data_IF_749430974857
#
_entry.id   IF_749430974857
#
_cell.length_a   1.000
_cell.length_b   1.000
_cell.length_c   1.000
_cell.angle_alpha   90.00
_cell.angle_beta   90.00
_cell.angle_gamma   90.00
#
_symmetry.space_group_name_H-M   'P 1'
#
loop_
_entity.id
_entity.type
_entity.pdbx_description
1 polymer ?
#
# COMPACT_ATOMS: atom_id res chain seq x y z
N UNK A 1 -21.61 33.39 43.80
CA UNK A 1 -21.92 31.97 44.57
C UNK A 1 -20.66 31.17 44.59
N UNK A 2 -20.17 30.57 45.35
CA UNK A 2 -18.93 29.97 45.62
C UNK A 2 -19.36 28.87 47.15
N UNK A 3 -18.86 27.34 46.64
CA UNK A 3 -18.45 26.01 46.97
C UNK A 3 -17.34 25.51 46.64
N UNK A 4 -15.86 25.17 46.80
CA UNK A 4 -15.61 24.57 47.75
C UNK A 4 -16.29 22.78 47.80
N UNK A 5 -15.76 22.09 47.09
CA UNK A 5 -15.20 21.07 48.25
C UNK A 5 -13.88 20.49 48.50
N UNK A 6 -13.02 20.54 49.60
CA UNK A 6 -12.02 19.86 49.89
C UNK A 6 -11.80 18.45 51.22
N UNK A 7 -10.99 18.04 51.15
CA UNK A 7 -10.67 16.99 52.13
C UNK A 7 -9.64 16.58 52.35
N UNK A 8 -9.06 16.45 53.64
CA UNK A 8 -7.42 15.90 53.63
C UNK A 8 -7.24 15.19 54.71
N UNK A 9 -6.37 14.15 54.90
CA UNK A 9 -6.42 13.85 56.17
C UNK A 9 -4.53 12.86 56.02
N UNK A 10 -3.69 13.90 56.75
CA UNK A 10 -3.34 14.06 58.08
C UNK A 10 -3.06 12.37 58.28
N UNK A 11 -1.20 11.89 58.67
CA UNK A 11 -1.35 12.40 60.05
C UNK A 11 0.49 12.13 60.80
N UNK A 12 0.16 12.68 62.04
CA UNK A 12 1.90 13.49 62.28
C UNK A 12 3.19 12.53 62.84
N UNK A 13 4.30 13.08 63.40
CA UNK A 13 5.25 12.68 63.98
C UNK A 13 5.18 12.01 65.46
N UNK A 14 5.85 11.15 65.75
CA UNK A 14 6.55 10.73 66.91
C UNK A 14 7.96 9.95 66.83
N UNK A 15 9.02 9.63 67.68
CA UNK A 15 10.00 8.50 67.61
C UNK A 15 9.26 8.28 69.48
N UNK A 16 10.78 7.73 70.21
CA UNK A 16 10.50 6.25 70.38
C UNK A 16 10.21 5.68 71.46
N UNK A 17 10.06 4.31 71.88
CA UNK A 17 11.74 4.08 73.20
C UNK A 17 12.23 2.29 72.52
N UNK A 18 12.76 1.91 73.09
CA UNK A 18 13.55 0.81 73.23
C UNK A 18 12.80 -0.18 73.87
N UNK A 19 13.87 -1.65 74.07
CA UNK A 19 13.94 -2.95 74.17
C UNK A 19 12.97 -3.63 74.21
N UNK A 20 13.11 -5.06 74.58
CA UNK A 20 14.42 -5.96 75.06
C UNK A 20 13.90 -7.53 74.44
N UNK A 21 14.74 -8.39 74.95
CA UNK A 21 15.21 -9.54 74.89
C UNK A 21 14.40 -10.41 73.25
N UNK A 22 14.84 -11.75 72.80
CA UNK A 22 16.15 -12.77 73.94
C UNK A 22 16.38 -14.03 73.18
N UNK A 23 17.32 -14.81 73.68
CA UNK A 23 17.90 -16.21 73.67
C UNK A 23 18.05 -16.94 72.20
N UNK A 24 19.23 -17.75 72.15
CA UNK A 24 20.10 -18.30 72.91
C UNK A 24 21.19 -19.34 71.59
N UNK A 25 22.03 -19.20 72.52
CA UNK A 25 22.87 -19.64 73.75
C UNK A 25 23.76 -21.17 73.85
N UNK A 26 24.90 -20.87 74.25
CA UNK A 26 25.54 -20.38 75.91
C UNK A 26 27.34 -20.81 75.44
N UNK A 27 27.68 -19.91 76.63
CA UNK A 27 29.41 -19.91 76.40
C UNK A 27 29.55 -20.89 77.86
N UNK A 28 30.96 -21.19 77.89
CA UNK A 28 31.31 -21.87 78.68
C UNK A 28 33.09 -21.65 79.46
N UNK A 29 33.35 -20.61 80.38
CA UNK A 29 34.55 -20.08 80.29
C UNK A 29 34.79 -21.09 82.20
N UNK A 30 36.56 -21.17 82.24
CA UNK A 30 37.16 -20.81 83.20
C UNK A 30 37.55 -21.98 84.45
N UNK A 31 37.83 -21.50 85.42
CA UNK A 31 38.93 -20.32 85.94
C UNK A 31 40.53 -20.96 86.32
N UNK A 32 41.13 -19.54 86.74
CA UNK A 32 41.84 -19.61 87.60
C UNK A 32 43.64 -20.30 87.85
N UNK A 33 44.57 -19.36 87.31
CA UNK A 33 45.26 -19.31 88.50
C UNK A 33 47.11 -18.77 88.07
N UNK A 34 47.30 -17.86 89.26
CA UNK A 34 48.86 -17.24 89.23
C UNK A 34 49.56 -18.02 90.00
N UNK A 35 50.88 -17.69 90.33
CA UNK A 35 52.00 -16.57 90.63
C UNK A 35 53.01 -16.42 89.46
N UNK A 36 53.57 -15.57 89.90
CA UNK A 36 54.82 -14.80 90.30
C UNK A 36 56.07 -15.72 89.47
N UNK A 37 57.42 -15.17 88.89
CA UNK A 37 58.35 -14.24 89.46
C UNK A 37 59.68 -13.61 88.66
N UNK A 38 60.03 -12.42 88.40
CA UNK A 38 61.34 -11.90 88.73
C UNK A 38 62.71 -12.98 87.86
N UNK A 39 63.80 -11.73 87.52
CA UNK A 39 64.36 -10.66 87.47
C UNK A 39 64.97 -10.24 86.20
N UNK A 40 65.13 -8.60 85.64
CA UNK A 40 66.70 -8.14 85.46
C UNK A 40 67.47 -8.88 84.84
N UNK A 41 67.97 -7.98 83.60
CA UNK A 41 69.06 -7.53 83.82
C UNK A 41 70.78 -8.42 83.43
N UNK A 42 71.26 -8.43 82.25
CA UNK A 42 72.88 -8.82 81.71
C UNK A 42 73.04 -8.82 80.66
N UNK A 43 73.63 -8.33 80.25
CA UNK A 43 74.66 -7.53 78.99
C UNK A 43 75.25 -9.42 78.35
N UNK A 44 75.12 -9.72 76.93
CA UNK A 44 76.40 -10.18 76.59
C UNK A 44 76.53 -9.98 74.75
N UNK A 45 77.30 -9.10 74.49
CA UNK A 45 78.34 -9.11 72.77
C UNK A 45 77.97 -10.76 72.39
N UNK A 46 78.26 -9.75 71.38
CA UNK A 46 78.60 -10.80 69.57
C UNK A 46 78.09 -12.10 69.14
N UNK A 47 77.08 -12.57 68.50
CA UNK A 47 77.59 -13.28 67.14
C UNK A 47 77.09 -12.77 65.64
N UNK A 48 78.14 -12.22 65.19
CA UNK A 48 78.28 -12.33 63.55
C UNK A 48 77.99 -13.87 62.77
N UNK A 49 76.76 -14.25 62.62
CA UNK A 49 76.20 -15.25 61.83
C UNK A 49 75.94 -15.16 60.36
N UNK A 50 76.85 -14.78 59.16
CA UNK A 50 76.69 -15.01 57.76
C UNK A 50 75.46 -15.57 57.29
N UNK A 51 74.71 -15.17 56.91
CA UNK A 51 73.18 -15.79 56.48
C UNK A 51 73.53 -15.66 55.25
N UNK A 52 73.80 -17.15 54.63
CA UNK A 52 74.24 -17.83 53.09
C UNK A 52 73.24 -17.24 52.66
N UNK A 53 73.35 -16.66 50.86
CA UNK A 53 72.19 -16.57 49.93
C UNK A 53 71.40 -17.80 50.04
N UNK A 54 70.86 -17.48 50.37
CA UNK A 54 69.48 -18.54 49.88
C UNK A 54 68.56 -18.15 48.33
N UNK A 55 69.25 -19.43 47.70
CA UNK A 55 69.05 -19.41 45.97
C UNK A 55 67.61 -18.87 45.56
N UNK A 56 67.53 -17.81 45.18
CA UNK A 56 66.17 -17.56 44.79
C UNK A 56 65.56 -18.40 43.67
N UNK A 57 64.45 -18.99 44.36
CA UNK A 57 63.57 -20.37 43.26
C UNK A 57 62.86 -19.35 42.33
N UNK A 58 63.02 -19.72 41.36
CA UNK A 58 62.87 -19.12 39.71
C UNK A 58 61.23 -18.96 39.78
N UNK A 59 61.02 -17.69 39.93
CA UNK A 59 59.85 -17.51 39.97
C UNK A 59 58.84 -17.47 38.82
N UNK A 60 57.53 -18.52 39.26
CA UNK A 60 56.78 -19.18 37.99
C UNK A 60 56.08 -17.98 37.13
N UNK A 61 55.97 -18.18 35.92
CA UNK A 61 55.45 -16.85 35.31
C UNK A 61 54.19 -16.06 35.62
N UNK A 62 53.39 -17.20 36.58
CA UNK A 62 52.15 -16.53 37.15
C UNK A 62 52.46 -15.77 38.28
N UNK A 63 53.41 -15.77 39.24
CA UNK A 63 53.95 -15.14 39.93
C UNK A 63 54.82 -13.51 39.27
N UNK A 64 55.71 -13.74 38.40
CA UNK A 64 56.01 -12.73 38.34
C UNK A 64 54.98 -11.65 37.49
N UNK A 65 53.85 -12.33 37.13
CA UNK A 65 52.96 -11.55 35.98
C UNK A 65 51.83 -10.65 37.54
N UNK A 66 51.62 -11.79 38.46
CA UNK A 66 51.57 -11.11 40.12
C UNK A 66 51.71 -9.84 40.59
N UNK A 67 53.13 -10.02 40.50
CA UNK A 67 54.13 -9.32 40.98
C UNK A 67 54.07 -7.78 39.81
N UNK A 68 53.71 -7.94 38.94
CA UNK A 68 54.46 -6.46 37.44
C UNK A 68 52.60 -6.09 37.46
N UNK A 69 51.89 -6.78 37.78
CA UNK A 69 50.33 -6.17 37.76
C UNK A 69 50.07 -5.31 39.67
N UNK A 70 50.94 -6.15 40.54
CA UNK A 70 50.77 -5.57 41.64
C UNK A 70 51.37 -4.17 41.64
N UNK A 71 52.60 -4.15 41.05
CA UNK A 71 53.63 -2.74 41.10
C UNK A 71 53.13 -1.46 40.16
N UNK A 72 52.81 -1.98 39.17
CA UNK A 72 52.29 -1.23 38.03
C UNK A 72 50.37 -0.73 38.17
N UNK A 73 50.43 -1.26 39.01
CA UNK A 73 48.74 -0.81 39.61
C UNK A 73 48.16 0.46 39.07
N UNK A 74 48.82 1.40 39.90
CA UNK A 74 48.11 3.15 39.11
C UNK A 74 48.61 3.51 37.93
N UNK A 75 49.37 2.84 36.87
CA UNK A 75 49.93 2.68 35.50
C UNK A 75 48.97 2.33 34.16
N UNK A 76 48.10 1.21 35.43
CA UNK A 76 47.24 0.34 34.19
C UNK A 76 45.67 1.19 34.42
N UNK A 77 46.06 1.56 35.90
CA UNK A 77 44.39 2.71 36.04
C UNK A 77 44.58 3.74 35.55
N UNK A 78 45.61 4.60 35.38
CA UNK A 78 45.89 6.00 34.81
C UNK A 78 45.82 5.52 33.17
N UNK A 79 45.99 4.71 32.82
CA UNK A 79 45.98 4.09 31.26
C UNK A 79 44.70 3.72 30.53
N UNK A 80 44.09 3.39 31.73
CA UNK A 80 42.76 2.63 31.64
C UNK A 80 41.36 3.49 31.93
N UNK A 81 41.80 4.89 32.57
CA UNK A 81 40.90 6.17 32.50
C UNK A 81 41.07 6.87 31.33
N UNK A 82 42.67 7.04 31.10
CA UNK A 82 42.58 7.46 29.47
C UNK A 82 42.07 7.10 29.12
N UNK A 83 41.78 5.70 28.45
CA UNK A 83 41.10 5.36 27.69
C UNK A 83 39.73 5.02 27.74
N UNK A 84 39.22 5.45 28.82
CA UNK A 84 37.89 5.65 29.28
C UNK A 84 37.57 6.90 28.40
N UNK A 85 38.54 8.23 28.97
CA UNK A 85 38.11 9.73 28.93
C UNK A 85 38.03 9.24 27.03
N UNK A 86 38.84 8.87 25.95
CA UNK A 86 38.74 9.27 24.93
C UNK A 86 37.30 7.75 24.23
N UNK A 87 37.35 6.80 24.67
CA UNK A 87 36.62 5.84 24.16
C UNK A 87 35.15 5.94 24.76
N UNK A 88 34.44 6.77 25.71
CA UNK A 88 33.33 6.52 26.07
C UNK A 88 32.19 7.99 25.56
N UNK A 89 33.19 9.48 24.73
CA UNK A 89 33.06 10.00 24.09
C UNK A 89 32.78 9.65 22.57
N UNK A 90 33.75 8.42 21.83
CA UNK A 90 33.93 8.26 21.10
C UNK A 90 32.27 7.19 20.76
N UNK A 91 32.06 6.42 21.90
CA UNK A 91 31.12 5.48 21.43
C UNK A 91 30.05 6.06 21.38
N UNK A 92 29.58 7.11 22.73
CA UNK A 92 28.36 7.95 22.66
C UNK A 92 28.02 8.49 21.63
N UNK A 93 28.77 9.33 20.69
CA UNK A 93 28.72 10.36 20.13
C UNK A 93 29.30 10.04 18.16
N UNK A 94 29.56 8.82 17.80
CA UNK A 94 29.84 7.95 16.56
C UNK A 94 29.27 6.95 16.48
N UNK A 95 29.88 5.71 17.29
CA UNK A 95 29.59 4.12 17.33
C UNK A 95 27.59 3.96 17.30
N UNK A 96 27.13 4.80 18.57
CA UNK A 96 25.94 4.28 18.35
C UNK A 96 25.13 5.20 17.53
N UNK A 97 25.30 6.56 17.34
CA UNK A 97 24.73 7.29 16.15
C UNK A 97 24.73 6.41 14.91
N UNK A 98 26.13 5.93 14.62
CA UNK A 98 26.36 5.28 13.10
C UNK A 98 25.25 3.81 13.24
N UNK A 99 25.34 2.83 14.13
CA UNK A 99 24.74 1.56 13.97
C UNK A 99 22.96 1.72 14.30
N UNK A 100 22.23 3.07 15.18
CA UNK A 100 21.07 3.41 14.68
C UNK A 100 20.94 3.87 13.60
N UNK A 101 21.94 4.22 12.97
CA UNK A 101 21.45 4.63 11.38
C UNK A 101 21.52 3.78 10.42
N UNK A 102 22.32 2.59 11.03
CA UNK A 102 22.42 1.41 9.98
C UNK A 102 21.75 0.61 10.38
N UNK A 103 20.85 0.63 11.64
CA UNK A 103 19.56 -0.03 11.48
C UNK A 103 18.61 0.42 10.65
N UNK A 104 18.35 1.84 10.72
CA UNK A 104 17.30 2.50 10.23
C UNK A 104 17.98 2.00 8.74
N UNK A 105 18.78 2.16 8.11
CA UNK A 105 19.07 1.74 6.64
C UNK A 105 18.99 0.70 5.82
N UNK A 106 19.04 -0.29 6.88
CA UNK A 106 19.03 -1.99 6.69
C UNK A 106 17.36 -2.32 6.80
N UNK A 107 16.70 -1.16 7.42
CA UNK A 107 15.38 -1.66 7.80
C UNK A 107 14.74 -1.61 6.80
N UNK A 108 13.66 -2.55 6.11
CA UNK A 108 12.42 -2.96 5.53
C UNK A 108 11.02 -2.18 5.54
N UNK A 109 10.09 -1.50 5.05
CA UNK A 109 8.88 -0.88 5.58
C UNK A 109 8.32 -1.64 4.18
N UNK A 110 7.58 -2.90 4.35
CA UNK A 110 6.53 -3.57 3.70
C UNK A 110 5.43 -2.39 3.67
N UNK A 111 4.53 -2.47 2.61
CA UNK A 111 3.23 -1.77 2.49
C UNK A 111 2.12 -3.01 2.76
N UNK A 112 2.21 -3.25 3.74
CA UNK A 112 1.40 -4.59 4.16
C UNK A 112 -0.10 -3.94 3.64
N UNK A 113 -0.66 -2.49 3.58
CA UNK A 113 -1.93 -2.04 3.17
C UNK A 113 -2.28 -0.71 3.67
N UNK A 114 -3.15 -0.27 2.86
CA UNK A 114 -3.37 1.37 3.43
C UNK A 114 -4.21 2.05 2.39
N UNK A 115 -4.50 3.61 2.52
CA UNK A 115 -5.79 4.25 1.85
C UNK A 115 -5.08 5.43 1.37
N UNK A 116 -5.79 6.28 0.75
CA UNK A 116 -5.41 7.53 0.15
C UNK A 116 -7.15 7.29 -0.68
N UNK A 117 -7.95 8.38 0.30
CA UNK A 117 -8.97 9.09 -0.14
C UNK A 117 -8.69 10.64 -0.48
N UNK A 118 -9.49 11.04 -1.50
CA UNK A 118 -9.46 12.38 -2.14
C UNK A 118 -10.24 13.23 -1.01
N UNK A 119 -9.90 14.13 -0.48
CA UNK A 119 -11.14 14.68 0.39
C UNK A 119 -11.74 16.32 -0.01
N UNK A 120 -10.16 17.01 -0.55
CA UNK A 120 -10.76 18.51 -0.94
C UNK A 120 -9.55 18.70 -2.49
N UNK A 121 -9.78 19.36 -3.40
CA UNK A 121 -8.76 19.75 -4.17
C UNK A 121 -7.12 20.01 -4.01
N UNK A 122 -7.35 20.30 -2.53
CA UNK A 122 -5.92 20.40 -1.90
C UNK A 122 -5.62 19.35 -0.73
N UNK A 123 -6.15 18.25 0.03
CA UNK A 123 -6.16 17.48 0.96
C UNK A 123 -6.76 16.42 0.49
N UNK A 124 -5.93 15.47 0.91
CA UNK A 124 -6.00 13.88 1.04
C UNK A 124 -5.86 13.21 2.20
N UNK A 125 -7.15 12.25 2.80
CA UNK A 125 -6.74 11.05 3.67
C UNK A 125 -6.05 9.93 3.61
N UNK A 126 -4.78 9.93 4.35
CA UNK A 126 -4.07 9.10 4.17
C UNK A 126 -3.91 7.94 5.21
N UNK A 127 -3.79 6.83 5.04
CA UNK A 127 -3.94 5.58 6.15
C UNK A 127 -2.92 4.38 5.33
N UNK A 128 -1.69 3.88 6.60
CA UNK A 128 -0.90 3.27 6.28
C UNK A 128 -1.01 1.98 7.22
N UNK A 129 -0.94 0.60 6.77
CA UNK A 129 -0.39 -0.16 7.41
C UNK A 129 0.84 -1.03 6.86
N UNK A 130 1.89 -0.78 8.21
CA UNK A 130 3.09 -1.39 7.67
C UNK A 130 3.82 -1.87 9.21
N UNK A 131 5.03 -2.74 8.73
CA UNK A 131 5.27 -3.61 9.96
C UNK A 131 7.12 -3.04 9.81
N UNK A 132 7.27 -2.67 10.95
CA UNK A 132 8.93 -2.63 11.54
C UNK A 132 9.48 -4.00 12.26
N UNK A 133 10.60 -4.30 11.58
CA UNK A 133 11.19 -5.57 12.38
C UNK A 133 12.84 -5.13 12.91
N UNK A 134 12.61 -4.58 13.92
CA UNK A 134 14.43 -4.05 14.66
C UNK A 134 14.60 -4.99 15.48
N UNK A 135 16.47 -4.85 15.63
CA UNK A 135 17.08 -5.91 16.52
C UNK A 135 16.96 -5.69 17.72
N UNK A 136 16.64 -4.56 18.24
CA UNK A 136 16.18 -3.66 19.14
C UNK A 136 15.02 -3.17 20.43
N UNK A 137 14.51 -2.88 21.05
CA UNK A 137 13.52 -2.36 21.65
C UNK A 137 14.20 -0.60 21.73
N UNK A 138 13.35 0.04 20.86
CA UNK A 138 13.68 1.53 21.22
C UNK A 138 11.67 2.11 20.80
N UNK A 139 12.08 3.69 21.22
CA UNK A 139 10.70 4.59 21.47
C UNK A 139 11.27 5.70 19.87
N UNK A 140 10.31 5.67 19.50
CA UNK A 140 10.25 6.99 18.15
C UNK A 140 9.36 8.03 18.73
N UNK A 141 10.07 8.85 18.44
CA UNK A 141 8.73 9.83 18.47
C UNK A 141 8.13 10.09 17.53
N UNK A 142 7.46 10.94 17.01
CA UNK A 142 6.38 11.64 16.24
C UNK A 142 7.20 12.13 15.19
N UNK A 143 7.27 11.85 13.87
CA UNK A 143 8.10 11.74 13.07
C UNK A 143 7.51 12.54 11.82
N UNK A 144 7.43 13.71 11.15
CA UNK A 144 7.48 13.91 10.27
C UNK A 144 7.96 13.24 9.08
N UNK A 145 7.30 12.81 8.24
CA UNK A 145 7.93 11.89 6.76
C UNK A 145 7.65 12.72 5.35
N UNK A 146 8.68 13.22 4.76
CA UNK A 146 7.81 13.43 3.42
C UNK A 146 8.23 13.23 2.78
N UNK A 147 7.11 13.35 1.57
CA UNK A 147 6.79 12.28 0.34
C UNK A 147 7.09 12.23 -1.00
N UNK A 148 8.19 11.42 -1.55
CA UNK A 148 8.49 12.46 -3.27
C UNK A 148 8.50 11.50 -4.02
N UNK A 149 8.98 12.03 -5.51
CA UNK A 149 9.27 11.00 -6.29
C UNK A 149 10.53 11.25 -6.55
N UNK A 150 11.33 9.70 -6.28
CA UNK A 150 12.66 9.87 -6.50
C UNK A 150 13.52 10.15 -7.83
N UNK A 151 12.90 10.26 -8.91
CA UNK A 151 12.74 10.15 -9.85
C UNK A 151 12.93 11.75 -10.67
N UNK A 152 12.85 12.40 -9.86
CA UNK A 152 12.75 13.82 -10.29
C UNK A 152 13.59 14.20 -9.65
N UNK A 153 14.40 15.45 -10.41
CA UNK A 153 16.07 15.70 -10.27
C UNK A 153 15.84 16.79 -9.13
N UNK A 154 14.89 17.55 -9.04
CA UNK A 154 14.94 18.65 -7.40
C UNK A 154 13.79 17.85 -6.48
N UNK A 155 14.82 18.22 -5.24
CA UNK A 155 13.92 17.27 -4.16
C UNK A 155 12.84 18.01 -3.70
N UNK A 156 11.34 17.44 -4.48
CA UNK A 156 10.37 18.34 -4.18
C UNK A 156 9.42 16.95 -3.74
N UNK A 157 8.98 17.36 -2.38
CA UNK A 157 7.94 16.84 -1.64
C UNK A 157 6.51 16.86 -1.97
N UNK A 158 5.57 16.18 -2.27
CA UNK A 158 3.98 16.57 -2.83
C UNK A 158 2.82 15.98 -1.34
N UNK A 159 3.66 15.30 -0.38
CA UNK A 159 2.56 15.22 0.79
C UNK A 159 3.32 14.80 1.79
N UNK A 160 3.35 15.25 3.56
CA UNK A 160 3.75 15.58 4.25
C UNK A 160 3.14 14.61 5.41
N UNK A 161 3.47 13.41 5.60
CA UNK A 161 2.83 12.28 7.12
C UNK A 161 3.42 12.71 8.15
N UNK A 162 2.70 12.15 8.96
CA UNK A 162 3.42 12.35 10.28
C UNK A 162 3.21 10.77 11.42
N UNK A 163 3.91 10.03 11.06
CA UNK A 163 4.53 9.03 12.05
C UNK A 163 3.94 8.83 13.46
N UNK A 164 3.26 8.18 14.53
CA UNK A 164 2.65 8.43 15.68
C UNK A 164 3.80 8.23 16.52
N UNK A 165 3.99 8.15 17.55
CA UNK A 165 5.02 7.98 18.92
C UNK A 165 5.00 6.32 18.65
N UNK A 166 5.67 5.73 18.20
CA UNK A 166 5.68 3.91 18.19
C UNK A 166 6.83 3.78 19.81
N UNK A 167 6.53 2.42 19.83
CA UNK A 167 7.25 1.38 20.62
C UNK A 167 7.66 0.23 19.61
N UNK A 168 9.16 0.23 19.90
CA UNK A 168 9.07 -1.12 18.54
C UNK A 168 9.70 -1.97 19.03
N UNK A 169 9.52 -3.36 18.98
CA UNK A 169 10.19 -4.48 19.46
C UNK A 169 10.51 -5.30 18.74
N UNK A 170 11.19 -5.74 17.44
CA UNK A 170 10.98 -6.75 16.99
C UNK A 170 9.90 -6.31 15.76
N UNK A 171 9.35 -7.07 15.61
CA UNK A 171 8.23 -7.36 14.31
C UNK A 171 6.91 -6.39 15.37
N UNK A 172 6.89 -5.30 14.49
CA UNK A 172 6.08 -4.02 15.27
C UNK A 172 5.14 -3.39 14.23
N UNK A 173 3.85 -3.82 14.16
CA UNK A 173 2.80 -3.25 13.35
C UNK A 173 2.93 -2.08 13.57
N UNK A 174 3.24 -0.90 12.35
CA UNK A 174 2.97 0.48 12.44
C UNK A 174 1.47 0.74 11.52
N UNK A 175 1.30 0.94 12.20
CA UNK A 175 -0.84 1.79 11.67
C UNK A 175 -0.94 2.92 12.25
N UNK A 176 -1.37 3.82 11.54
CA UNK A 176 -2.04 5.54 11.34
C UNK A 176 -3.01 5.82 10.40
N UNK A 177 -4.21 5.65 10.75
CA UNK A 177 -5.56 5.90 9.92
C UNK A 177 -5.76 7.50 9.82
N UNK A 178 -6.77 7.96 8.74
CA UNK A 178 -7.34 9.15 8.13
C UNK A 178 -6.46 9.88 8.85
N UNK A 179 -5.27 10.28 8.61
CA UNK A 179 -4.34 11.42 8.36
C UNK A 179 -4.66 12.48 7.51
N UNK A 180 -5.50 13.25 7.26
CA UNK A 180 -5.83 14.58 6.65
C UNK A 180 -4.24 15.41 6.45
N UNK A 181 -3.98 15.46 5.49
CA UNK A 181 -2.37 15.77 4.86
C UNK A 181 -2.98 16.99 3.97
N UNK A 182 -1.89 17.86 3.81
CA UNK A 182 -2.23 18.94 2.38
C UNK A 182 -1.14 18.62 1.44
N UNK A 183 -2.18 18.45 0.29
CA UNK A 183 -1.19 18.28 -0.83
C UNK A 183 0.31 19.38 -0.93
N UNK A 184 1.22 19.70 -0.86
CA UNK A 184 2.27 20.48 -0.95
C UNK A 184 2.72 20.76 -2.58
N UNK A 185 3.11 19.64 -3.76
CA UNK A 185 2.95 19.61 -4.87
C UNK A 185 2.26 18.95 -5.55
N UNK A 186 1.16 19.47 -6.49
CA UNK A 186 0.34 18.48 -7.18
C UNK A 186 0.75 18.51 -8.57
N UNK A 187 1.51 18.60 -9.12
CA UNK A 187 2.39 17.72 -10.55
C UNK A 187 2.79 16.58 -10.10
N UNK A 188 3.59 16.86 -8.70
CA UNK A 188 4.37 15.40 -8.19
C UNK A 188 3.35 14.52 -7.66
N UNK A 189 2.66 14.87 -6.98
CA UNK A 189 1.71 14.05 -6.53
C UNK A 189 0.94 13.67 -8.01
N UNK A 190 0.55 14.06 -9.21
CA UNK A 190 -0.27 13.86 -10.25
C UNK A 190 1.07 12.67 -10.99
N UNK A 191 1.93 13.05 -11.19
CA UNK A 191 3.38 11.94 -11.54
C UNK A 191 3.48 10.71 -10.89
N UNK A 192 2.74 10.79 -9.84
CA UNK A 192 3.01 9.28 -8.87
C UNK A 192 1.63 8.83 -9.43
N UNK A 193 0.56 9.56 -8.76
CA UNK A 193 -0.48 8.69 -9.24
C UNK A 193 -0.73 8.08 -10.76
N UNK A 194 -0.19 8.79 -11.77
CA UNK A 194 0.21 8.08 -13.02
C UNK A 194 1.11 7.15 -13.38
N UNK A 195 2.08 6.93 -12.01
CA UNK A 195 2.53 5.23 -12.09
C UNK A 195 2.23 4.56 -11.60
N UNK A 196 0.72 4.96 -10.20
CA UNK A 196 0.42 3.97 -9.63
C UNK A 196 -0.83 3.28 -10.67
N UNK A 197 -1.14 4.07 -11.53
CA UNK A 197 -2.56 3.48 -12.71
C UNK A 197 -1.86 2.78 -13.18
N UNK A 198 -0.58 3.00 -14.30
CA UNK A 198 0.29 2.29 -14.98
C UNK A 198 1.05 0.89 -15.05
N UNK A 199 1.46 0.92 -13.31
CA UNK A 199 2.74 -0.33 -13.64
C UNK A 199 2.07 -0.96 -12.42
N UNK A 200 2.23 -1.78 -12.52
CA UNK A 200 2.12 -3.51 -11.99
C UNK A 200 2.72 -3.16 -10.42
N UNK A 201 3.83 -2.75 -10.03
CA UNK A 201 4.63 -2.26 -8.79
C UNK A 201 5.40 -0.57 -8.82
N UNK A 202 4.50 0.45 -8.20
CA UNK A 202 5.34 1.81 -7.72
C UNK A 202 6.22 1.86 -6.76
N UNK A 203 7.30 3.27 -6.99
CA UNK A 203 8.05 3.31 -5.77
C UNK A 203 7.68 4.54 -5.83
N UNK A 204 7.62 4.59 -4.05
CA UNK A 204 7.23 5.90 -3.15
C UNK A 204 8.30 6.12 -2.39
N UNK A 205 9.09 7.59 -2.43
CA UNK A 205 10.12 7.52 -1.94
C UNK A 205 9.54 8.49 -0.58
N UNK A 206 10.38 8.50 0.47
CA UNK A 206 9.87 9.19 2.10
C UNK A 206 12.08 9.74 2.45
N UNK A 207 11.34 11.27 2.72
CA UNK A 207 12.62 11.48 3.70
C UNK A 207 12.27 11.86 5.18
N UNK A 208 12.40 11.95 6.19
CA UNK A 208 12.68 12.43 7.37
C UNK A 208 13.93 12.48 8.76
N UNK A 209 13.61 13.01 9.35
CA UNK A 209 14.49 12.67 10.68
C UNK A 209 13.54 12.13 11.90
N UNK A 210 14.28 10.84 12.01
CA UNK A 210 13.60 10.31 13.72
C UNK A 210 14.12 10.63 14.80
N UNK A 211 13.66 10.79 15.69
CA UNK A 211 14.26 10.84 17.25
C UNK A 211 13.74 9.63 17.66
N UNK A 212 15.41 8.93 18.12
CA UNK A 212 15.44 7.60 18.36
C UNK A 212 15.68 7.06 20.02
N UNK A 213 14.65 6.63 20.81
CA UNK A 213 15.54 6.57 22.33
C UNK A 213 15.30 5.06 22.55
N UNK A 214 16.56 4.61 22.98
CA UNK A 214 17.16 3.42 23.43
C UNK A 214 17.61 3.65 24.69
N UNK A 215 16.56 3.15 26.01
CA UNK A 215 16.15 3.42 27.29
C UNK A 215 16.39 4.67 27.47
N UNK A 216 17.32 5.40 27.98
CA UNK A 216 18.05 6.76 28.48
C UNK A 216 18.43 7.35 27.37
N UNK A 217 18.87 7.07 26.42
CA UNK A 217 19.70 7.51 25.05
C UNK A 217 18.99 8.17 23.97
N UNK A 218 18.77 9.19 23.88
CA UNK A 218 18.29 9.72 22.56
C UNK A 218 19.34 10.28 21.53
N UNK A 219 18.67 9.87 20.23
CA UNK A 219 19.40 9.59 18.99
C UNK A 219 18.87 10.30 17.57
N UNK A 220 18.93 10.97 16.58
CA UNK A 220 18.54 11.65 15.73
C UNK A 220 19.25 10.89 14.39
N UNK A 221 18.26 9.99 13.58
CA UNK A 221 18.55 8.91 12.41
C UNK A 221 17.92 9.89 11.11
N UNK A 222 18.26 9.80 10.23
CA UNK A 222 18.04 10.28 9.05
C UNK A 222 17.00 9.10 8.27
N UNK A 223 16.25 9.17 8.02
CA UNK A 223 15.18 8.07 7.59
C UNK A 223 15.18 8.68 5.69
N UNK A 224 15.74 7.86 4.65
CA UNK A 224 16.00 8.23 3.26
C UNK A 224 15.23 6.74 2.97
N UNK A 225 14.13 6.58 2.77
CA UNK A 225 13.51 5.07 1.84
C UNK A 225 13.15 5.16 0.60
N UNK A 226 13.01 4.47 -0.54
CA UNK A 226 12.20 4.14 -1.59
C UNK A 226 11.47 2.60 -0.83
N UNK A 227 10.03 2.70 -1.37
CA UNK A 227 9.59 1.70 -0.84
C UNK A 227 8.93 0.96 -2.35
N UNK A 228 8.50 -0.08 -2.31
CA UNK A 228 7.75 -1.20 -3.60
C UNK A 228 6.78 -0.88 -2.95
N UNK A 229 5.57 -1.32 -3.45
CA UNK A 229 4.15 -1.49 -3.46
C UNK A 229 3.78 -1.74 -4.85
N UNK A 230 2.80 -3.42 -4.97
CA UNK A 230 1.57 -3.13 -5.88
C UNK A 230 0.66 -2.45 -6.58
N UNK A 231 0.26 -1.50 -7.45
CA UNK A 231 -0.66 -0.49 -7.95
C UNK A 231 -1.21 -1.16 -8.44
N UNK A 232 -2.27 -0.18 -9.19
CA UNK A 232 -3.45 -0.26 -10.11
C UNK A 232 -3.47 -1.38 -11.46
N UNK A 233 -2.02 -1.25 -11.86
CA UNK A 233 -1.75 -2.44 -13.49
C UNK A 233 -2.86 -1.91 -14.38
N UNK A 234 -3.17 -0.96 -14.85
CA UNK A 234 -3.95 -0.21 -15.57
C UNK A 234 -5.58 -0.80 -15.11
N UNK A 235 -5.72 -1.00 -13.95
CA UNK A 235 -7.62 -1.78 -13.79
C UNK A 235 -7.34 -2.92 -14.43
N UNK A 236 -6.93 -3.76 -14.95
CA UNK A 236 -6.79 -5.30 -15.67
C UNK A 236 -7.84 -5.75 -14.97
N UNK A 237 -9.08 -5.90 -16.28
CA UNK A 237 -9.82 -6.64 -15.83
C UNK A 237 -11.37 -5.45 -15.80
N UNK A 238 -11.43 -4.54 -15.90
CA UNK A 238 -12.20 -3.58 -16.07
C UNK A 238 -13.66 -3.85 -17.11
N UNK A 239 -14.50 -3.70 -16.84
CA UNK A 239 -15.74 -3.54 -17.48
C UNK A 239 -17.00 -4.28 -17.14
N UNK A 240 -18.00 -3.24 -17.98
CA UNK A 240 -19.20 -3.54 -17.99
C UNK A 240 -19.79 -5.19 -17.16
N UNK A 241 -19.93 -5.42 -16.34
CA UNK A 241 -20.71 -6.68 -15.79
C UNK A 241 -22.48 -7.01 -15.84
N UNK A 242 -23.30 -5.99 -15.72
CA UNK A 242 -24.80 -5.39 -16.52
C UNK A 242 -25.32 -3.92 -17.29
N UNK A 243 -25.67 -4.50 -18.23
CA UNK A 243 -26.14 -3.15 -19.15
C UNK A 243 -27.79 -3.15 -18.95
N UNK A 244 -28.69 -2.17 -18.44
CA UNK A 244 -29.84 -1.99 -18.34
C UNK A 244 -30.96 -0.47 -19.07
N UNK A 245 -30.99 -0.61 -20.29
CA UNK A 245 -31.72 0.72 -20.55
C UNK A 245 -33.21 0.86 -20.46
N UNK A 246 -33.37 2.18 -19.81
CA UNK A 246 -34.23 3.08 -19.60
C UNK A 246 -35.23 3.73 -20.63
N UNK A 247 -36.33 3.10 -20.99
CA UNK A 247 -37.25 3.79 -21.82
C UNK A 247 -38.63 4.10 -21.15
N UNK A 248 -39.07 4.98 -21.66
CA UNK A 248 -38.26 6.26 -21.58
C UNK A 248 -37.48 6.88 -20.58
N UNK A 249 -36.13 7.86 -20.97
CA UNK A 249 -35.50 8.17 -20.15
C UNK A 249 -36.09 8.63 -19.06
N UNK A 250 -35.39 9.26 -17.68
CA UNK A 250 -35.40 9.97 -16.74
C UNK A 250 -35.96 11.42 -17.00
N UNK A 251 -36.43 12.28 -16.24
CA UNK A 251 -36.54 13.40 -15.90
C UNK A 251 -34.73 14.25 -16.14
N UNK A 252 -34.05 13.24 -15.63
CA UNK A 252 -32.59 14.28 -15.91
C UNK A 252 -31.84 13.43 -16.82
N UNK A 253 -32.33 12.92 -18.27
CA UNK A 253 -31.86 12.32 -19.04
C UNK A 253 -31.42 11.52 -18.46
N UNK A 254 -31.18 10.26 -17.59
CA UNK A 254 -30.64 9.38 -17.65
C UNK A 254 -31.74 8.19 -18.18
N UNK A 255 -30.84 7.69 -19.30
CA UNK A 255 -30.88 6.40 -19.78
C UNK A 255 -30.90 4.79 -20.09
N UNK A 256 -29.21 4.98 -19.27
CA UNK A 256 -28.44 3.88 -18.67
C UNK A 256 -28.74 3.46 -17.41
N UNK A 257 -28.84 2.35 -16.96
CA UNK A 257 -27.97 1.83 -15.42
C UNK A 257 -27.19 0.47 -15.45
N UNK A 258 -26.71 0.23 -14.93
CA UNK A 258 -25.96 -0.92 -15.08
C UNK A 258 -24.76 -1.32 -13.78
N UNK A 259 -24.34 -2.17 -14.00
CA UNK A 259 -22.95 -2.89 -13.07
C UNK A 259 -21.91 -2.70 -13.74
N UNK A 260 -20.92 -2.52 -13.06
CA UNK A 260 -19.59 -2.67 -13.57
C UNK A 260 -18.37 -3.53 -12.51
N UNK A 261 -17.22 -3.67 -12.93
CA UNK A 261 -15.86 -3.68 -12.27
C UNK A 261 -15.00 -2.92 -12.52
N UNK A 262 -13.78 -2.47 -11.42
CA UNK A 262 -13.02 -1.98 -11.12
C UNK A 262 -12.23 -2.76 -10.54
N UNK A 263 -11.19 -3.19 -10.65
CA UNK A 263 -10.12 -4.42 -10.31
C UNK A 263 -9.27 -3.29 -9.75
N UNK A 264 -8.70 -3.50 -8.51
CA UNK A 264 -7.55 -3.15 -7.65
C UNK A 264 -6.49 -4.19 -7.47
N UNK A 265 -5.60 -4.04 -8.92
CA UNK A 265 -4.12 -5.01 -8.18
C UNK A 265 -3.19 -4.96 -7.35
N UNK A 266 -3.35 -3.72 -6.64
CA UNK A 266 -2.60 -3.32 -5.77
C UNK A 266 -3.00 -3.47 -3.83
N UNK A 267 -2.19 -2.82 -3.20
CA UNK A 267 -2.06 -3.15 -1.83
C UNK A 267 -3.27 -1.72 -1.23
N UNK A 268 -3.04 -1.07 -1.97
CA UNK A 268 -3.71 0.52 -1.25
C UNK A 268 -5.04 0.64 -1.81
N UNK A 269 -5.72 1.40 -0.80
CA UNK A 269 -7.38 1.47 -1.08
C UNK A 269 -7.12 2.82 -1.88
N UNK A 270 -8.23 2.31 -2.97
CA UNK A 270 -8.30 4.20 -3.03
C UNK A 270 -9.72 4.69 -3.47
N UNK A 271 -9.69 5.88 -2.53
CA UNK A 271 -11.15 6.54 -2.68
C UNK A 271 -10.86 7.56 -3.46
N UNK A 272 -11.74 7.48 -4.71
CA UNK A 272 -11.84 8.62 -5.43
C UNK A 272 -12.88 9.42 -5.47
N UNK A 273 -13.89 9.21 -4.85
CA UNK A 273 -15.41 10.20 -4.70
C UNK A 273 -16.34 9.83 -6.28
N UNK A 274 -16.91 10.50 -6.29
CA UNK A 274 -18.00 10.44 -7.88
C UNK A 274 -17.16 10.48 -8.79
N UNK A 275 -17.21 9.77 -9.58
CA UNK A 275 -16.38 9.69 -11.01
C UNK A 275 -17.64 9.58 -12.18
N UNK A 276 -17.13 10.68 -13.08
CA UNK A 276 -17.78 10.29 -14.61
C UNK A 276 -16.89 10.54 -15.57
N UNK A 277 -16.89 8.68 -16.07
CA UNK A 277 -16.46 7.98 -17.62
C UNK A 277 -17.01 8.20 -18.88
N UNK A 278 -16.46 9.35 -19.86
CA UNK A 278 -17.01 9.40 -21.53
C UNK A 278 -16.94 7.81 -21.97
N UNK A 279 -18.26 7.67 -22.12
CA UNK A 279 -17.81 6.38 -22.95
C UNK A 279 -17.69 6.39 -24.48
N UNK A 280 -16.69 5.45 -25.39
CA UNK A 280 -16.61 5.32 -26.56
C UNK A 280 -16.81 3.74 -27.19
N UNK A 281 -16.93 4.34 -28.81
CA UNK A 281 -16.10 3.30 -29.87
C UNK A 281 -15.24 3.87 -30.81
N UNK A 282 -14.11 3.27 -30.75
CA UNK A 282 -13.49 4.01 -31.54
C UNK A 282 -13.31 5.25 -30.79
N UNK A 283 -13.08 6.16 -32.04
CA UNK A 283 -13.61 7.68 -31.74
C UNK A 283 -14.26 7.90 -31.16
N UNK A 284 -16.13 7.81 -31.65
CA UNK A 284 -16.74 7.92 -31.45
C UNK A 284 -17.57 7.90 -29.97
N UNK A 285 -17.81 9.17 -29.89
CA UNK A 285 -18.50 9.29 -28.33
C UNK A 285 -19.80 8.60 -28.36
N UNK A 286 -20.05 7.51 -27.41
CA UNK A 286 -21.10 7.34 -27.44
C UNK A 286 -22.28 7.32 -26.23
N UNK A 287 -21.97 8.03 -25.13
CA UNK A 287 -22.52 8.69 -24.01
C UNK A 287 -21.00 9.07 -22.69
N UNK A 288 -21.96 8.50 -21.62
CA UNK A 288 -21.19 8.71 -20.08
C UNK A 288 -21.60 7.84 -19.65
N UNK A 289 -20.96 7.86 -18.14
CA UNK A 289 -21.64 6.85 -17.09
C UNK A 289 -21.27 7.75 -15.85
N UNK A 290 -21.65 7.59 -14.69
CA UNK A 290 -21.56 8.08 -13.13
C UNK A 290 -21.63 7.14 -12.55
N UNK A 291 -20.46 6.88 -11.17
CA UNK A 291 -20.25 5.92 -10.45
C UNK A 291 -19.88 6.61 -9.15
N UNK A 292 -20.54 6.46 -8.37
CA UNK A 292 -21.34 6.99 -7.01
C UNK A 292 -19.92 6.58 -5.74
N UNK A 293 -19.84 7.24 -4.92
CA UNK A 293 -18.46 7.15 -3.95
C UNK A 293 -17.54 5.80 -4.16
N UNK A 294 -16.95 6.10 -4.87
CA UNK A 294 -16.06 4.90 -5.79
C UNK A 294 -14.80 4.64 -4.50
N UNK A 295 -14.56 3.80 -3.92
CA UNK A 295 -13.65 3.17 -3.17
C UNK A 295 -12.93 1.94 -3.49
N UNK A 296 -11.57 1.82 -4.12
CA UNK A 296 -11.26 0.58 -4.65
C UNK A 296 -10.09 0.12 -3.31
N UNK A 297 -10.84 -0.85 -2.58
CA UNK A 297 -9.83 -1.30 -1.86
C UNK A 297 -9.43 -3.03 -3.20
N UNK A 298 -7.97 -3.29 -2.17
CA UNK A 298 -7.79 -4.54 -3.17
C UNK A 298 -8.79 -5.15 -3.46
N UNK A 299 -8.42 -6.39 -4.56
CA UNK A 299 -9.37 -7.09 -5.32
C UNK A 299 -10.48 -6.38 -6.53
N UNK A 300 -11.46 -6.92 -7.00
CA UNK A 300 -12.17 -6.88 -7.35
C UNK A 300 -13.35 -6.16 -6.80
N UNK A 301 -14.05 -4.65 -7.37
CA UNK A 301 -14.54 -4.06 -7.15
C UNK A 301 -15.99 -3.79 -8.19
N UNK A 302 -17.20 -4.46 -7.82
CA UNK A 302 -18.49 -3.96 -8.36
C UNK A 302 -18.89 -2.64 -8.22
N UNK A 303 -18.78 -1.92 -8.77
CA UNK A 303 -19.66 -0.90 -8.66
C UNK A 303 -20.67 -0.84 -9.17
N UNK A 304 -21.96 0.15 -9.06
CA UNK A 304 -23.21 0.47 -9.68
C UNK A 304 -22.96 1.63 -10.85
N UNK A 305 -23.23 2.11 -11.38
CA UNK A 305 -23.68 3.03 -12.16
C UNK A 305 -24.44 3.32 -12.84
N UNK A 306 -24.70 4.94 -13.24
CA UNK A 306 -25.89 5.41 -13.98
C UNK A 306 -25.75 6.79 -15.68
N UNK A 307 -25.92 6.90 -16.39
CA UNK A 307 -25.83 7.68 -17.32
C UNK A 307 -26.74 7.68 -18.33
N UNK A 308 -26.33 8.28 -19.36
CA UNK A 308 -26.64 8.35 -20.80
C UNK A 308 -25.53 7.91 -21.90
N UNK A 309 -26.39 7.17 -22.68
CA UNK A 309 -26.11 6.56 -24.35
C UNK A 309 -26.78 7.80 -24.89
N UNK A 310 -25.71 8.09 -25.43
CA UNK A 310 -26.56 9.09 -26.88
C UNK A 310 -26.91 8.01 -28.23
N UNK A 311 -28.21 7.60 -28.51
CA UNK A 311 -28.42 6.63 -29.17
C UNK A 311 -29.05 7.73 -30.66
N UNK A 312 -28.73 9.04 -30.66
CA UNK A 312 -28.78 9.62 -31.83
C UNK A 312 -27.65 9.88 -32.39
N UNK A 313 -26.56 9.40 -31.68
CA UNK A 313 -24.69 9.11 -32.50
C UNK A 313 -24.64 8.17 -32.32
N UNK A 314 -25.34 7.08 -31.95
CA UNK A 314 -25.34 5.61 -31.77
C UNK A 314 -25.35 5.75 -33.32
N UNK A 315 -27.05 5.14 -33.53
CA UNK A 315 -27.84 5.07 -34.70
C UNK A 315 -26.77 5.23 -35.93
N UNK A 316 -27.02 6.76 -36.40
CA UNK A 316 -26.42 6.95 -37.75
C UNK A 316 -25.04 6.41 -38.21
N UNK A 317 -24.11 6.23 -36.85
CA UNK A 317 -22.55 6.11 -36.96
C UNK A 317 -22.64 4.28 -36.83
N UNK A 318 -23.68 3.89 -36.92
CA UNK A 318 -23.45 2.45 -37.08
C UNK A 318 -22.35 1.59 -37.63
N UNK A 319 -22.54 2.19 -38.98
CA UNK A 319 -21.41 1.32 -40.13
C UNK A 319 -19.68 1.78 -39.43
N UNK A 320 -19.53 3.18 -38.79
CA UNK A 320 -17.93 3.42 -38.74
C UNK A 320 -17.75 2.54 -36.70
N UNK A 321 -18.74 2.42 -36.19
CA UNK A 321 -18.99 1.59 -35.15
C UNK A 321 -18.24 0.32 -35.48
N UNK A 322 -18.87 -0.46 -35.94
CA UNK A 322 -19.03 -2.13 -36.91
C UNK A 322 -17.45 -1.72 -37.33
N UNK A 323 -17.00 -0.75 -38.03
CA UNK A 323 -15.64 -1.22 -38.92
C UNK A 323 -14.86 -1.07 -37.93
N UNK A 324 -14.80 0.01 -36.95
CA UNK A 324 -14.19 0.30 -35.90
C UNK A 324 -13.88 -0.63 -35.09
N UNK A 325 -14.84 -1.83 -34.55
CA UNK A 325 -14.89 -2.63 -33.75
C UNK A 325 -15.00 -4.18 -34.64
N UNK A 326 -14.53 -4.01 -36.14
CA UNK A 326 -14.42 -5.59 -37.05
C UNK A 326 -13.27 -6.63 -36.09
N UNK A 327 -12.25 -6.19 -35.80
CA UNK A 327 -11.51 -7.27 -34.88
C UNK A 327 -12.17 -7.84 -33.64
N UNK A 328 -12.33 -6.87 -32.19
CA UNK A 328 -13.50 -7.35 -31.61
C UNK A 328 -14.45 -8.33 -31.99
N UNK A 329 -15.35 -7.73 -33.10
CA UNK A 329 -16.51 -8.09 -33.13
C UNK A 329 -16.43 -9.86 -33.70
N UNK A 330 -15.37 -10.05 -35.14
CA UNK A 330 -14.79 -11.11 -35.69
C UNK A 330 -14.33 -12.41 -33.99
N UNK A 331 -14.50 -11.62 -33.16
CA UNK A 331 -14.05 -12.74 -32.11
C UNK A 331 -15.41 -12.69 -30.81
N UNK A 332 -16.69 -12.20 -31.42
CA UNK A 332 -18.15 -12.21 -30.89
C UNK A 332 -17.87 -11.25 -29.85
N UNK A 333 -16.90 -9.90 -29.95
CA UNK A 333 -17.45 -8.98 -28.68
C UNK A 333 -17.32 -7.71 -29.23
N UNK A 334 -17.40 -6.75 -28.64
CA UNK A 334 -17.73 -5.03 -28.32
C UNK A 334 -17.15 -4.90 -27.31
N UNK A 335 -15.81 -3.90 -28.11
CA UNK A 335 -14.77 -3.15 -27.11
C UNK A 335 -15.45 -1.60 -26.97
N UNK A 336 -15.73 -1.23 -25.31
CA UNK A 336 -16.07 -0.10 -25.19
C UNK A 336 -14.80 0.71 -24.43
N UNK A 337 -14.34 1.95 -24.88
CA UNK A 337 -13.21 2.59 -24.10
C UNK A 337 -13.54 3.91 -23.26
N UNK A 338 -13.50 3.42 -21.93
CA UNK A 338 -13.97 4.16 -20.86
C UNK A 338 -12.61 5.71 -20.63
N UNK A 339 -12.91 6.73 -20.94
CA UNK A 339 -12.31 7.87 -20.28
C UNK A 339 -12.36 8.23 -19.33
N UNK A 340 -11.56 9.13 -17.95
CA UNK A 340 -12.11 10.40 -17.27
C UNK A 340 -12.59 10.96 -17.78
N UNK A 341 -13.62 12.02 -16.95
CA UNK A 341 -13.82 12.84 -17.48
C UNK A 341 -13.97 14.21 -15.99
N UNK A 342 -14.64 13.63 -14.67
CA UNK A 342 -14.59 14.38 -13.85
C UNK A 342 -14.42 13.45 -12.12
N UNK A 343 -13.91 14.01 -11.41
CA UNK A 343 -14.05 13.39 -9.98
C UNK A 343 -14.12 14.49 -9.06
N UNK A 344 -15.45 14.20 -8.67
CA UNK A 344 -16.33 14.87 -7.55
C UNK A 344 -16.10 14.20 -6.06
N UNK A 345 -16.13 15.16 -5.08
CA UNK A 345 -15.84 14.49 -3.67
C UNK A 345 -16.33 15.70 -2.75
N UNK A 346 -17.60 15.69 -2.34
CA UNK A 346 -18.30 16.87 -1.54
C UNK A 346 -18.10 18.20 -2.30
N UNK A 347 -19.17 17.52 -3.58
CA UNK A 347 -19.33 19.20 -4.86
C UNK A 347 -17.98 19.59 -5.07
N UNK A 348 -16.90 19.32 -4.81
CA UNK A 348 -16.14 19.69 -5.50
C UNK A 348 -14.44 18.99 -6.25
N UNK A 349 -14.46 19.50 -7.53
CA UNK A 349 -13.72 18.76 -8.18
C UNK A 349 -12.30 18.44 -8.07
N UNK A 350 -11.40 17.34 -8.15
CA UNK A 350 -10.09 16.72 -7.50
C UNK A 350 -9.08 17.01 -8.74
N UNK A 351 -8.88 17.94 -8.97
CA UNK A 351 -7.61 17.96 -10.00
C UNK A 351 -6.90 17.23 -10.04
N UNK A 352 -6.24 16.81 -9.24
CA UNK A 352 -4.86 15.70 -8.96
C UNK A 352 -5.40 14.28 -9.79
N UNK A 353 -6.49 13.83 -9.66
CA UNK A 353 -7.40 12.76 -10.15
C UNK A 353 -7.66 12.78 -11.13
N UNK A 354 -8.11 13.50 -11.81
CA UNK A 354 -8.85 14.12 -12.72
C UNK A 354 -7.33 14.55 -14.28
N UNK A 355 -6.91 15.15 -13.70
CA UNK A 355 -5.12 15.05 -14.63
C UNK A 355 -4.43 13.76 -14.70
N UNK A 356 -5.31 12.42 -14.23
CA UNK A 356 -4.43 11.17 -14.19
C UNK A 356 -5.70 10.88 -15.16
N UNK A 357 -6.81 10.34 -14.74
CA UNK A 357 -8.03 9.60 -15.18
C UNK A 357 -8.47 10.52 -16.86
N UNK A 358 -8.44 11.55 -16.62
CA UNK A 358 -8.44 12.31 -18.41
C UNK A 358 -7.84 11.71 -19.58
N UNK A 359 -6.22 11.04 -19.03
CA UNK A 359 -5.57 11.04 -20.29
C UNK A 359 -5.13 9.41 -20.42
N UNK A 360 -6.42 8.41 -19.34
CA UNK A 360 -6.10 7.39 -19.18
C UNK A 360 -7.35 6.77 -20.05
N UNK A 361 -7.18 5.86 -20.72
CA UNK A 361 -8.31 4.54 -21.43
C UNK A 361 -8.58 3.41 -20.94
N UNK A 362 -9.77 3.11 -20.65
CA UNK A 362 -10.07 1.85 -19.93
C UNK A 362 -10.94 1.26 -21.12
N UNK A 363 -10.41 0.11 -21.48
CA UNK A 363 -10.53 -1.01 -22.10
C UNK A 363 -11.63 -1.91 -21.84
N UNK A 364 -12.78 -2.12 -22.09
CA UNK A 364 -13.50 -3.50 -22.05
C UNK A 364 -14.15 -4.22 -22.92
N UNK A 365 -13.51 -5.15 -22.85
CA UNK A 365 -14.33 -6.08 -23.77
C UNK A 365 -15.18 -7.08 -23.61
N UNK A 366 -16.73 -6.83 -24.01
CA UNK A 366 -18.07 -7.38 -23.65
C UNK A 366 -18.23 -7.94 -24.78
N UNK A 367 -18.94 -9.38 -24.43
CA UNK A 367 -19.62 -10.30 -25.25
C UNK A 367 -20.77 -9.85 -25.91
N UNK A 368 -20.87 -9.56 -27.41
CA UNK A 368 -21.97 -8.74 -28.06
C UNK A 368 -23.44 -9.76 -27.69
N UNK A 369 -23.88 -11.04 -27.42
CA UNK A 369 -24.96 -12.04 -26.92
C UNK A 369 -25.29 -11.59 -25.60
N UNK A 370 -24.46 -11.39 -24.89
CA UNK A 370 -24.32 -10.89 -22.89
C UNK A 370 -25.28 -9.15 -23.31
N UNK A 371 -24.56 -8.12 -23.60
CA UNK A 371 -24.98 -6.74 -24.04
C UNK A 371 -26.85 -7.03 -24.89
N UNK A 372 -26.65 -7.80 -25.76
CA UNK A 372 -27.74 -8.33 -26.76
C UNK A 372 -29.01 -8.46 -25.56
N UNK A 373 -28.51 -9.85 -24.96
CA UNK A 373 -29.30 -10.25 -24.13
C UNK A 373 -29.71 -9.67 -22.93
N UNK A 374 -28.79 -8.72 -22.28
CA UNK A 374 -29.36 -7.16 -21.20
C UNK A 374 -30.24 -6.18 -21.50
N UNK A 375 -30.04 -6.01 -22.78
CA UNK A 375 -31.04 -5.21 -23.39
C UNK A 375 -32.40 -5.76 -24.22
N UNK A 376 -32.54 -6.78 -24.13
CA UNK A 376 -34.03 -7.50 -24.69
C UNK A 376 -34.44 -7.51 -23.30
N UNK A 377 -33.60 -8.13 -22.41
CA UNK A 377 -34.59 -8.28 -21.08
C UNK A 377 -34.83 -7.32 -20.74
N UNK A 378 -34.60 -5.69 -20.90
CA UNK A 378 -35.01 -4.40 -20.51
C UNK A 378 -36.13 -4.24 -20.71
N UNK A 379 -36.09 -4.28 -22.14
CA UNK A 379 -37.92 -3.97 -23.24
C UNK A 379 -38.53 -5.16 -22.74
N UNK A 380 -37.94 -6.24 -22.11
CA UNK A 380 -39.46 -7.10 -22.01
C UNK A 380 -39.78 -7.03 -20.75
N UNK A 381 -38.91 -6.82 -19.68
CA UNK A 381 -39.53 -6.23 -18.33
C UNK A 381 -40.31 -4.70 -17.94
N UNK A 382 -40.20 -3.57 -18.99
CA UNK A 382 -40.77 -2.52 -19.09
C UNK A 382 -41.93 -2.64 -19.02
N UNK A 383 -42.64 -3.37 -19.94
CA UNK A 383 -44.46 -3.85 -20.31
C UNK A 383 -44.92 -3.14 -21.52
N UNK A 384 -44.86 -1.67 -21.95
CA UNK A 384 -44.94 -0.56 -22.25
C UNK A 384 -44.95 -0.21 -23.36
N UNK A 385 -43.58 -0.95 -24.18
CA UNK A 385 -42.55 -0.23 -24.84
C UNK A 385 -41.93 -1.69 -25.70
N UNK A 386 -42.23 -1.39 -27.23
CA UNK A 386 -41.68 -2.71 -27.99
C UNK A 386 -40.44 -1.90 -28.51
N UNK A 387 -39.38 -3.13 -29.24
CA UNK A 387 -38.54 -2.48 -29.39
C UNK A 387 -38.85 -1.89 -30.91
N UNK A 388 -40.07 -2.19 -31.61
CA UNK A 388 -40.51 -2.32 -32.65
C UNK A 388 -40.75 -0.16 -32.76
N UNK A 389 -41.10 0.28 -31.79
CA UNK A 389 -41.13 1.32 -31.47
C UNK A 389 -40.57 2.43 -31.46
N UNK A 390 -39.01 1.98 -30.83
CA UNK A 390 -37.77 2.60 -30.38
C UNK A 390 -37.03 2.65 -31.90
N UNK A 391 -37.22 1.40 -32.71
CA UNK A 391 -37.16 1.52 -33.97
C UNK A 391 -37.57 2.41 -35.07
N UNK A 392 -38.79 1.98 -34.82
CA UNK A 392 -39.87 3.06 -35.31
C UNK A 392 -39.81 4.55 -35.74
N UNK A 393 -40.08 5.00 -34.80
CA UNK A 393 -39.50 6.48 -34.24
C UNK A 393 -38.62 6.84 -34.47
N UNK A 394 -37.06 6.24 -34.35
CA UNK A 394 -35.78 6.63 -34.76
C UNK A 394 -35.31 6.23 -36.09
N UNK A 395 -35.68 5.08 -36.49
CA UNK A 395 -35.37 3.99 -37.58
C UNK A 395 -36.34 3.88 -38.40
N UNK A 396 -37.09 4.95 -39.20
CA UNK A 396 -38.21 4.39 -40.04
C UNK A 396 -37.58 4.62 -41.86
N UNK A 397 -36.52 3.41 -41.62
CA UNK A 397 -36.00 2.95 -42.82
C UNK A 397 -35.72 1.53 -42.58
N UNK A 398 -35.67 0.18 -43.53
CA UNK A 398 -35.45 -0.63 -43.19
C UNK A 398 -33.64 -1.15 -43.37
N UNK A 399 -32.96 -0.07 -44.05
CA UNK A 399 -31.50 0.06 -43.87
C UNK A 399 -31.00 -0.51 -43.19
N UNK A 400 -31.18 -0.70 -41.78
CA UNK A 400 -30.61 -0.53 -40.31
C UNK A 400 -30.51 -1.97 -40.23
N UNK A 401 -31.53 -2.56 -40.05
CA UNK A 401 -31.64 -3.90 -40.29
C UNK A 401 -31.14 -5.09 -41.33
N UNK A 402 -31.36 -4.47 -42.16
CA UNK A 402 -30.64 -4.86 -43.26
C UNK A 402 -29.11 -4.67 -42.98
N UNK A 403 -28.68 -3.62 -42.86
CA UNK A 403 -26.78 -2.91 -42.58
C UNK A 403 -26.27 -3.92 -41.77
N UNK A 404 -27.17 -4.43 -40.82
CA UNK A 404 -26.59 -5.35 -39.57
C UNK A 404 -26.60 -6.42 -40.04
N UNK A 405 -27.47 -6.79 -40.59
CA UNK A 405 -27.27 -8.54 -40.86
C UNK A 405 -26.44 -8.71 -41.96
N UNK A 406 -26.55 -7.58 -43.14
CA UNK A 406 -25.28 -7.80 -44.51
C UNK A 406 -23.86 -8.00 -43.89
N UNK A 407 -23.97 -6.80 -42.67
CA UNK A 407 -22.36 -7.26 -42.31
C UNK A 407 -21.76 -7.88 -41.39
N UNK A 408 -23.28 -8.47 -40.86
CA UNK A 408 -22.59 -9.88 -39.92
C UNK A 408 -22.92 -11.77 -40.50
N UNK A 409 -23.67 -11.44 -41.97
CA UNK A 409 -23.17 -11.98 -42.93
C UNK A 409 -22.03 -12.12 -43.90
N UNK A 410 -21.47 -11.17 -43.90
CA UNK A 410 -20.19 -10.58 -44.73
C UNK A 410 -19.08 -11.27 -44.05
N UNK A 411 -18.74 -10.67 -42.51
CA UNK A 411 -17.80 -11.02 -41.61
C UNK A 411 -17.68 -12.41 -41.43
N UNK A 412 -19.08 -13.33 -41.33
CA UNK A 412 -19.23 -15.02 -41.07
C UNK A 412 -18.46 -15.37 -42.49
N UNK A 413 -18.31 -14.76 -43.62
CA UNK A 413 -17.53 -15.35 -45.34
C UNK A 413 -16.36 -15.19 -44.85
N UNK A 414 -15.66 -13.86 -44.36
CA UNK A 414 -14.46 -13.73 -44.43
C UNK A 414 -13.45 -14.80 -43.34
N UNK A 415 -13.96 -15.54 -42.84
CA UNK A 415 -12.78 -16.27 -42.15
C UNK A 415 -12.62 -17.54 -43.09
N UNK A 416 -12.24 -17.44 -44.34
CA UNK A 416 -12.09 -18.48 -45.24
C UNK A 416 -11.10 -18.32 -46.20
N UNK A 417 -9.46 -17.60 -45.62
CA UNK A 417 -8.50 -17.95 -46.24
C UNK A 417 -7.24 -17.54 -45.65
N UNK A 418 -5.96 -18.14 -45.46
CA UNK A 418 -5.06 -17.90 -45.39
C UNK A 418 -4.10 -17.99 -46.67
N UNK A 419 -3.63 -16.71 -46.57
CA UNK A 419 -2.43 -16.86 -47.72
C UNK A 419 -1.08 -17.18 -47.37
N UNK A 420 0.06 -17.48 -48.48
CA UNK A 420 0.12 -17.49 -49.73
C UNK A 420 0.48 -18.67 -50.54
N UNK A 421 0.30 -18.59 -51.97
CA UNK A 421 1.26 -19.24 -53.02
C UNK A 421 1.06 -18.26 -54.56
N UNK A 422 2.19 -18.84 -55.57
CA UNK A 422 2.01 -18.09 -56.96
C UNK A 422 1.43 -19.26 -57.82
N UNK A 423 1.21 -19.19 -58.78
CA UNK A 423 1.40 -20.14 -60.24
C UNK A 423 -0.36 -20.58 -60.95
N UNK A 424 -0.45 -20.28 -62.04
CA UNK A 424 -0.40 -20.98 -63.08
C UNK A 424 -2.15 -21.40 -63.42
N UNK A 425 -2.14 -20.86 -64.48
CA UNK A 425 -3.31 -21.22 -66.22
C UNK A 425 -4.86 -21.98 -65.73
N UNK A 426 -5.80 -21.49 -65.66
CA UNK A 426 -6.80 -22.20 -66.55
C UNK A 426 -7.94 -22.97 -66.51
N UNK A 427 -9.28 -23.21 -66.38
CA UNK A 427 -10.36 -23.96 -67.11
C UNK A 427 -11.09 -24.82 -65.54
N UNK A 428 -12.36 -24.50 -66.37
CA UNK A 428 -13.45 -25.06 -65.17
C UNK A 428 -13.57 -26.42 -64.73
N UNK A 429 -14.21 -26.99 -63.87
CA UNK A 429 -15.45 -28.37 -63.38
C UNK A 429 -15.37 -28.23 -62.08
N UNK A 430 -16.64 -28.46 -61.74
CA UNK A 430 -17.10 -29.71 -60.76
C UNK A 430 -17.87 -29.06 -59.47
N UNK A 431 -19.56 -29.05 -59.30
CA UNK A 431 -19.72 -28.88 -57.82
C UNK A 431 -19.76 -29.79 -57.08
N UNK A 432 -19.63 -29.73 -55.85
CA UNK A 432 -19.53 -30.90 -54.37
C UNK A 432 -19.80 -29.71 -53.30
N UNK A 433 -21.32 -29.75 -52.57
CA UNK A 433 -21.83 -29.86 -51.72
C UNK A 433 -21.31 -30.21 -50.19
N UNK A 434 -20.49 -29.02 -49.46
CA UNK A 434 -19.74 -30.02 -48.03
C UNK A 434 -21.15 -29.16 -47.31
N UNK A 435 -21.55 -30.38 -46.37
CA UNK A 435 -22.65 -29.54 -45.31
C UNK A 435 -22.03 -28.79 -44.32
N UNK A 436 -22.70 -27.32 -44.42
CA UNK A 436 -22.64 -26.35 -43.20
C UNK A 436 -22.79 -27.28 -41.51
N UNK A 437 -21.77 -27.29 -40.14
CA UNK A 437 -22.04 -27.78 -39.15
C UNK A 437 -23.54 -27.26 -38.43
N UNK A 438 -23.92 -27.86 -37.51
CA UNK A 438 -24.94 -28.04 -37.21
C UNK A 438 -25.23 -26.44 -36.08
N UNK A 439 -24.46 -25.95 -36.04
CA UNK A 439 -24.42 -24.67 -35.15
C UNK A 439 -25.21 -23.63 -35.79
N UNK A 440 -24.90 -23.56 -37.27
CA UNK A 440 -26.02 -22.75 -37.62
C UNK A 440 -27.49 -22.99 -37.94
N UNK A 441 -27.32 -24.07 -37.59
CA UNK A 441 -29.03 -24.16 -37.13
C UNK A 441 -30.36 -24.34 -36.05
N UNK A 442 -29.36 -24.07 -34.88
CA UNK A 442 -29.67 -24.20 -33.74
C UNK A 442 -29.73 -22.74 -33.68
N UNK A 443 -28.65 -21.69 -34.29
CA UNK A 443 -28.80 -20.06 -33.84
C UNK A 443 -30.04 -19.87 -34.69
N UNK A 444 -30.51 -20.17 -35.92
CA UNK A 444 -31.49 -19.66 -36.33
C UNK A 444 -32.63 -20.02 -35.93
N UNK A 445 -32.80 -21.30 -35.47
CA UNK A 445 -34.32 -22.04 -34.88
C UNK A 445 -33.95 -20.99 -33.55
N UNK A 446 -33.22 -20.53 -32.91
CA UNK A 446 -33.62 -19.43 -31.82
C UNK A 446 -33.75 -18.42 -32.09
N UNK A 447 -33.36 -17.57 -32.78
CA UNK A 447 -33.65 -16.39 -33.82
C UNK A 447 -35.64 -16.45 -34.09
N UNK A 448 -35.90 -17.76 -34.65
CA UNK A 448 -37.04 -17.92 -35.55
C UNK A 448 -38.39 -18.30 -34.68
N UNK A 449 -37.34 -19.02 -33.09
CA UNK A 449 -38.47 -19.09 -31.91
C UNK A 449 -39.04 -17.48 -31.29
N UNK A 450 -37.70 -16.76 -31.02
CA UNK A 450 -38.29 -15.43 -30.64
C UNK A 450 -39.27 -14.27 -31.25
N UNK A 451 -38.67 -14.47 -32.91
CA UNK A 451 -39.36 -13.68 -33.73
C UNK A 451 -41.55 -14.47 -34.02
N UNK A 452 -41.46 -15.72 -33.43
CA UNK A 452 -42.50 -15.85 -33.74
C UNK A 452 -43.25 -16.15 -32.32
N UNK A 453 -43.13 -15.49 -31.29
CA UNK A 453 -43.59 -14.90 -30.22
C UNK A 453 -43.74 -13.34 -29.85
N UNK A 454 -43.49 -12.68 -30.95
CA UNK A 454 -43.83 -11.38 -31.16
C UNK A 454 -45.46 -11.44 -32.26
#
# INVERSE_FOLDING_TARGET
MASKFQEQSHFEYNSPPASVHGARGAAGDEPSNAPERNSDEASSVDHVQEKAAAAAVPLTKRQKMKRHCGQFKWWYLGVGLIILIILLPLIFTKIIPAITQDIVDNQKLPIVGGAFYAVSPTQLSVSLNTELDTPLAADLDPTTLYVYNKGTPDYSPFINVTLPKIHVNHKTPVVFTNQTVMVTNETELVKWFDQVFDLPDVELSVKGKAKVHLGALQMTSSISKTIKAASLNHLEGFGITSLRLIFPPLEDGTNIKGTLNLPNAGVLTLGLGNLTLNLFSGDIKLGFINIYDVTLPPGNNTQLFDGQLYLNELVPNLGAILDSQSKPLADGNIEIIAVGNATVVNGMHIGYVEQVLNKKSLVSTTPVIKLLGDLISSFSANGDASLSDLLGDTIGNSTFIEGLLDHWNSTANANGTGLPLKLGRSMPYGSRTIKAPATKSLLKMGLKLALAKL
#
